data_IF_655885561663
#
_entry.id   IF_655885561663
#
_cell.length_a   1.000
_cell.length_b   1.000
_cell.length_c   1.000
_cell.angle_alpha   90.00
_cell.angle_beta   90.00
_cell.angle_gamma   90.00
#
_symmetry.space_group_name_H-M   'P 1'
#
loop_
_entity.id
_entity.type
_entity.pdbx_description
1 polymer ?
#
# COMPACT_ATOMS: atom_id res chain seq x y z
N UNK A 1 48.64 -2.54 57.80
CA UNK A 1 48.38 -2.92 56.77
C UNK A 1 47.26 -2.48 55.85
N UNK A 2 46.95 -1.16 55.65
CA UNK A 2 45.67 -1.22 55.00
C UNK A 2 45.56 -0.68 53.19
N UNK A 3 45.10 -1.61 52.65
CA UNK A 3 44.88 -2.13 51.72
C UNK A 3 43.92 -0.66 51.14
N UNK A 4 44.26 0.01 50.17
CA UNK A 4 43.17 1.69 49.87
C UNK A 4 42.48 0.61 48.58
N UNK A 5 40.96 0.35 48.79
CA UNK A 5 40.36 -0.46 46.98
C UNK A 5 39.89 1.30 46.89
N UNK A 6 40.56 1.77 45.99
CA UNK A 6 40.10 2.24 44.64
C UNK A 6 39.12 2.03 43.71
N UNK A 7 37.84 2.41 43.90
CA UNK A 7 36.34 2.71 43.31
C UNK A 7 36.52 3.03 42.06
N UNK A 8 37.35 3.07 41.23
CA UNK A 8 36.56 3.72 39.43
C UNK A 8 35.29 3.41 39.62
N UNK A 9 34.25 3.86 39.85
CA UNK A 9 32.79 4.03 39.48
C UNK A 9 32.80 5.18 38.48
N UNK A 10 32.63 4.49 36.97
CA UNK A 10 31.04 4.58 36.08
C UNK A 10 30.96 5.98 36.18
N UNK A 11 31.97 6.77 35.45
CA UNK A 11 31.06 8.13 34.59
C UNK A 11 31.06 7.85 32.74
N UNK A 12 31.48 6.95 32.44
CA UNK A 12 31.69 7.04 30.85
C UNK A 12 30.41 6.09 30.11
N UNK A 13 29.65 5.78 30.77
CA UNK A 13 27.95 5.34 30.96
C UNK A 13 26.81 5.96 30.92
N UNK A 14 26.98 7.55 31.03
CA UNK A 14 25.90 8.34 31.01
C UNK A 14 25.66 8.53 29.35
N UNK A 15 26.48 8.85 28.76
CA UNK A 15 26.31 9.26 27.43
C UNK A 15 26.22 8.57 26.51
N UNK A 16 26.45 7.02 26.71
CA UNK A 16 25.93 5.88 25.63
C UNK A 16 24.82 5.61 26.08
N UNK A 17 24.48 5.94 27.22
CA UNK A 17 22.69 5.23 27.48
C UNK A 17 21.69 7.02 26.82
N UNK A 18 22.15 7.75 27.14
CA UNK A 18 21.24 8.89 26.64
C UNK A 18 20.96 9.19 24.92
N UNK A 19 22.42 8.60 24.50
CA UNK A 19 22.13 8.35 22.98
C UNK A 19 21.54 6.92 22.27
N UNK A 20 21.17 5.81 23.30
CA UNK A 20 20.47 4.50 22.86
C UNK A 20 19.31 5.45 23.48
N UNK A 21 19.09 5.63 24.08
CA UNK A 21 17.22 6.31 24.62
C UNK A 21 16.91 6.98 23.70
N UNK A 22 17.73 7.95 23.29
CA UNK A 22 17.55 9.22 22.28
C UNK A 22 16.78 7.98 20.52
N UNK A 23 17.54 7.33 20.40
CA UNK A 23 17.31 6.22 19.52
C UNK A 23 16.33 5.34 19.30
N UNK A 24 16.06 5.07 21.06
CA UNK A 24 14.24 4.18 20.83
C UNK A 24 13.37 5.26 20.74
N UNK A 25 13.31 6.67 21.19
CA UNK A 25 12.26 7.53 20.58
C UNK A 25 11.77 7.53 19.20
N UNK A 26 12.84 7.12 18.24
CA UNK A 26 13.01 7.32 16.62
C UNK A 26 11.94 6.46 16.26
N UNK A 27 11.56 5.20 17.18
CA UNK A 27 10.67 3.64 16.52
C UNK A 27 9.02 3.83 16.79
N UNK A 28 8.78 5.32 17.29
CA UNK A 28 7.40 5.23 17.41
C UNK A 28 6.56 6.61 16.76
N UNK A 29 6.94 6.11 15.27
CA UNK A 29 6.19 7.31 14.54
C UNK A 29 4.98 6.31 14.36
N UNK A 30 3.80 6.26 14.92
CA UNK A 30 2.48 5.59 14.59
C UNK A 30 1.60 6.31 13.65
N UNK A 31 2.42 6.49 12.65
CA UNK A 31 0.95 6.88 11.60
C UNK A 31 -0.50 5.70 11.68
N UNK A 32 -1.49 6.65 12.01
CA UNK A 32 -2.69 5.57 12.21
C UNK A 32 -2.92 5.95 10.50
N UNK A 33 -3.68 4.84 9.90
CA UNK A 33 -4.01 4.58 8.52
C UNK A 33 -5.28 5.23 8.18
N UNK A 34 -5.49 6.42 7.37
CA UNK A 34 -6.64 6.96 6.78
C UNK A 34 -7.99 6.30 6.78
N UNK A 35 -9.04 7.19 7.13
CA UNK A 35 -10.26 6.22 7.56
C UNK A 35 -11.46 7.09 7.08
N UNK A 36 -12.63 6.72 6.62
CA UNK A 36 -13.26 7.59 6.35
C UNK A 36 -13.81 8.90 7.19
N UNK A 37 -13.77 8.60 8.16
CA UNK A 37 -14.14 9.48 9.86
C UNK A 37 -12.97 10.06 9.89
N UNK A 38 -11.95 9.67 9.44
CA UNK A 38 -10.65 10.97 10.23
C UNK A 38 -9.80 11.94 8.91
N UNK A 39 -10.46 11.16 7.08
CA UNK A 39 -10.36 12.28 6.31
C UNK A 39 -11.45 12.95 6.11
N UNK A 40 -11.46 14.70 6.41
CA UNK A 40 -12.52 15.66 5.67
C UNK A 40 -13.23 15.11 4.64
N UNK A 41 -14.64 15.17 5.59
CA UNK A 41 -15.44 14.73 4.45
C UNK A 41 -15.96 15.72 3.20
N UNK A 42 -15.45 16.99 2.92
CA UNK A 42 -15.75 17.70 2.05
C UNK A 42 -14.57 17.54 0.20
N UNK A 43 -13.59 16.60 0.99
CA UNK A 43 -12.67 16.83 -0.39
C UNK A 43 -13.12 15.65 -1.24
N UNK A 44 -12.66 16.78 -2.49
CA UNK A 44 -12.90 15.85 -3.88
C UNK A 44 -11.98 14.75 -4.27
N UNK A 45 -12.44 14.05 -5.61
CA UNK A 45 -11.75 12.89 -5.79
C UNK A 45 -10.08 13.04 -6.45
N UNK A 46 -10.36 14.71 -6.53
CA UNK A 46 -8.69 14.87 -6.73
C UNK A 46 -7.65 15.13 -5.87
N UNK A 47 -8.28 15.91 -4.70
CA UNK A 47 -7.70 16.05 -3.70
C UNK A 47 -7.10 15.15 -2.54
N UNK A 48 -8.39 13.75 -2.85
CA UNK A 48 -7.89 12.15 -2.29
C UNK A 48 -7.18 11.60 -3.16
N UNK A 49 -6.98 11.68 -4.11
CA UNK A 49 -6.22 11.46 -5.44
C UNK A 49 -4.34 11.64 -4.77
N UNK A 50 -4.64 12.79 -4.70
CA UNK A 50 -3.15 13.91 -4.51
C UNK A 50 -2.62 13.52 -3.40
N UNK A 51 -3.52 13.24 -1.82
CA UNK A 51 -3.46 12.71 -0.88
C UNK A 51 -3.24 11.00 -1.07
N UNK A 52 -2.71 10.29 -2.12
CA UNK A 52 -3.01 8.99 -1.86
C UNK A 52 -1.47 8.94 -3.17
N UNK A 53 -1.42 9.95 -3.70
CA UNK A 53 -0.11 9.79 -4.31
C UNK A 53 1.20 10.29 -3.34
N UNK A 54 0.55 11.42 -2.46
CA UNK A 54 2.29 11.57 -1.83
C UNK A 54 2.32 10.82 -0.72
N UNK A 55 1.77 9.88 -0.58
CA UNK A 55 1.63 8.72 0.78
C UNK A 55 2.77 7.58 -0.41
N UNK A 56 2.27 7.63 -1.52
CA UNK A 56 3.26 6.39 -2.68
C UNK A 56 4.32 6.77 -2.48
N UNK A 57 4.56 8.54 -2.70
CA UNK A 57 6.04 9.15 -3.10
C UNK A 57 7.03 9.05 -1.10
N UNK A 58 6.13 9.06 -0.38
CA UNK A 58 6.80 8.67 0.59
C UNK A 58 6.89 7.04 1.45
N UNK A 59 6.89 6.22 0.18
CA UNK A 59 7.01 4.55 0.33
C UNK A 59 5.29 4.47 1.23
N UNK A 60 4.53 5.07 1.97
CA UNK A 60 3.61 4.50 2.44
C UNK A 60 2.18 3.97 1.58
N UNK A 61 2.47 2.58 1.01
CA UNK A 61 1.23 1.72 0.48
C UNK A 61 -0.02 1.44 0.81
N UNK A 62 0.26 1.47 1.97
CA UNK A 62 -0.62 1.27 3.14
C UNK A 62 -1.84 2.34 3.37
N UNK A 63 -0.88 3.40 3.60
CA UNK A 63 -2.07 4.34 3.67
C UNK A 63 -2.64 4.87 1.81
N UNK A 64 -1.56 5.05 1.15
CA UNK A 64 -2.21 4.98 -0.40
C UNK A 64 -3.54 4.23 -0.86
N UNK A 65 -3.23 3.13 0.06
CA UNK A 65 -4.50 1.71 -0.18
C UNK A 65 -5.90 1.85 -0.15
N UNK A 66 -5.68 2.94 2.13
CA UNK A 66 -6.82 3.35 2.08
C UNK A 66 -7.27 4.59 1.45
N UNK A 67 -6.44 5.77 1.00
CA UNK A 67 -6.92 6.40 0.42
C UNK A 67 -8.08 6.88 -0.85
N UNK A 68 -7.07 5.42 -2.04
CA UNK A 68 -8.26 4.61 -2.89
C UNK A 68 -9.92 4.39 -2.67
N UNK A 69 -9.61 3.59 -1.41
CA UNK A 69 -10.70 2.83 -0.91
C UNK A 69 -11.74 3.84 -0.41
N UNK A 70 -11.44 4.87 0.40
CA UNK A 70 -11.99 6.36 0.57
C UNK A 70 -12.92 6.93 -0.64
N UNK A 71 -12.18 6.78 -1.82
CA UNK A 71 -12.23 7.82 -3.60
C UNK A 71 -13.57 6.54 -3.87
N UNK A 72 -13.46 5.16 -4.04
CA UNK A 72 -14.37 4.11 -4.45
C UNK A 72 -15.38 4.32 -2.99
N UNK A 73 -15.59 4.72 -1.93
CA UNK A 73 -16.59 4.88 -1.60
C UNK A 73 -17.22 6.19 -1.52
N UNK A 74 -16.78 6.89 -1.65
CA UNK A 74 -17.46 7.66 -1.85
C UNK A 74 -17.75 8.83 -3.09
N UNK A 75 -17.26 8.15 -3.97
CA UNK A 75 -17.05 8.85 -5.23
C UNK A 75 -17.59 7.21 -6.61
N UNK A 76 -16.98 6.41 -6.15
CA UNK A 76 -17.32 5.21 -6.91
C UNK A 76 -18.40 5.08 -7.51
N UNK A 77 -19.80 5.94 -7.45
CA UNK A 77 -21.09 5.73 -8.42
C UNK A 77 -20.57 6.11 -9.64
N UNK A 78 -19.60 7.38 -9.86
CA UNK A 78 -19.07 7.60 -10.90
C UNK A 78 -17.98 6.45 -11.99
N UNK A 79 -18.16 6.29 -13.05
CA UNK A 79 -17.56 4.90 -13.56
C UNK A 79 -15.65 5.42 -13.64
N UNK A 80 -15.46 6.93 -13.89
CA UNK A 80 -14.55 7.33 -14.17
C UNK A 80 -13.29 7.34 -13.33
N UNK A 81 -14.11 7.74 -12.12
CA UNK A 81 -13.56 7.79 -10.61
C UNK A 81 -13.17 6.61 -10.16
N UNK A 82 -14.01 5.98 -10.06
CA UNK A 82 -14.11 4.21 -10.26
C UNK A 82 -12.82 3.72 -10.25
N UNK A 83 -12.91 3.32 -11.75
CA UNK A 83 -11.74 2.90 -12.66
C UNK A 83 -10.63 3.31 -12.76
N UNK A 84 -10.17 4.93 -11.76
CA UNK A 84 -9.35 5.20 -11.77
C UNK A 84 -8.47 5.05 -10.49
N UNK A 85 -9.46 5.07 -9.59
CA UNK A 85 -8.67 4.34 -8.05
C UNK A 85 -8.70 2.95 -8.02
N UNK A 86 -9.49 2.33 -8.47
CA UNK A 86 -9.40 0.90 -8.88
C UNK A 86 -7.82 0.21 -9.89
N UNK A 87 -7.67 0.87 -11.05
CA UNK A 87 -6.34 0.96 -11.10
C UNK A 87 -5.26 1.12 -10.36
N UNK A 88 -5.19 2.15 -9.82
CA UNK A 88 -4.23 2.47 -8.86
C UNK A 88 -3.88 1.25 -7.52
N UNK A 89 -5.47 1.32 -6.87
CA UNK A 89 -5.22 -0.16 -6.06
C UNK A 89 -4.53 -1.25 -6.49
N UNK A 90 -4.97 -1.63 -7.87
CA UNK A 90 -4.46 -2.81 -8.89
C UNK A 90 -2.83 -2.83 -9.13
N UNK A 91 -2.60 -1.44 -9.20
CA UNK A 91 -1.08 -1.32 -9.30
C UNK A 91 -0.04 -1.23 -7.90
N UNK A 92 -0.37 -0.62 -6.86
CA UNK A 92 -0.34 -1.12 -5.59
C UNK A 92 -0.24 -2.63 -4.96
N UNK A 93 -1.05 -3.01 -5.55
CA UNK A 93 -1.52 -4.83 -5.35
C UNK A 93 0.01 -5.47 -6.05
N UNK A 94 0.84 -4.97 -7.51
CA UNK A 94 1.78 -5.19 -7.91
C UNK A 94 2.94 -5.32 -7.10
N UNK A 95 3.08 -3.77 -6.42
CA UNK A 95 4.30 -3.32 -5.81
C UNK A 95 4.58 -4.21 -4.13
N UNK A 96 3.37 -4.81 -4.12
CA UNK A 96 3.36 -5.81 -2.60
C UNK A 96 3.45 -7.39 -3.04
N UNK A 97 3.46 -7.79 -4.35
CA UNK A 97 3.98 -8.81 -4.53
C UNK A 97 1.98 -9.55 -4.81
N UNK A 98 0.87 -8.76 -4.42
CA UNK A 98 -0.26 -9.61 -4.46
C UNK A 98 -0.49 -9.55 -5.90
N UNK A 99 -0.09 -10.77 -6.26
CA UNK A 99 -0.60 -10.84 -7.97
C UNK A 99 -2.02 -11.22 -8.25
N UNK A 100 -2.33 -11.80 -7.45
CA UNK A 100 -3.96 -12.46 -7.45
C UNK A 100 -4.85 -11.81 -7.58
N UNK A 101 -4.43 -10.41 -6.62
CA UNK A 101 -5.46 -9.60 -6.65
C UNK A 101 -5.44 -8.57 -6.95
N UNK A 102 -3.87 -8.54 -7.97
CA UNK A 102 -3.67 -7.34 -8.96
C UNK A 102 -4.65 -7.92 -10.06
N UNK A 103 -4.13 -9.27 -10.28
CA UNK A 103 -5.26 -9.93 -11.97
C UNK A 103 -6.29 -9.87 -11.60
N UNK A 104 -6.87 -9.96 -10.81
CA UNK A 104 -8.62 -10.03 -10.58
C UNK A 104 -9.13 -8.58 -10.40
N UNK A 105 -8.39 -7.86 -10.30
CA UNK A 105 -8.82 -6.14 -10.45
C UNK A 105 -8.48 -5.62 -11.87
N UNK A 106 -7.78 -6.31 -12.13
CA UNK A 106 -7.29 -5.58 -13.77
C UNK A 106 -8.16 -5.90 -14.45
N UNK A 107 -8.31 -7.00 -14.50
CA UNK A 107 -9.83 -7.79 -15.35
C UNK A 107 -10.56 -7.34 -15.45
N UNK A 108 -10.94 -6.98 -13.94
CA UNK A 108 -12.34 -6.12 -14.11
C UNK A 108 -12.53 -4.95 -14.55
N UNK A 109 -11.42 -4.34 -14.46
CA UNK A 109 -11.04 -2.86 -15.37
C UNK A 109 -11.10 -2.96 -17.04
N UNK A 110 -10.29 -3.64 -17.72
CA UNK A 110 -10.49 -4.46 -18.73
C UNK A 110 -11.92 -4.95 -19.18
N UNK A 111 -12.45 -5.63 -18.50
CA UNK A 111 -14.21 -5.89 -18.56
C UNK A 111 -14.69 -5.10 -19.00
N UNK A 112 -14.84 -3.68 -17.97
CA UNK A 112 -15.64 -3.00 -18.01
C UNK A 112 -15.58 -1.93 -19.14
N UNK A 113 -14.06 -2.07 -19.59
CA UNK A 113 -14.10 -1.07 -21.22
C UNK A 113 -14.18 -1.70 -21.96
N UNK A 114 -14.25 -3.06 -22.23
CA UNK A 114 -14.48 -4.07 -23.47
C UNK A 114 -16.26 -4.48 -23.65
N UNK A 115 -16.97 -4.42 -22.35
CA UNK A 115 -18.40 -4.05 -22.73
C UNK A 115 -18.76 -2.68 -22.80
N UNK A 116 -19.97 -2.54 -22.85
CA UNK A 116 -21.06 -1.67 -22.92
C UNK A 116 -20.64 -0.24 -22.09
N UNK A 117 -20.13 -0.66 -21.21
CA UNK A 117 -19.60 -0.11 -20.06
C UNK A 117 -18.57 1.25 -20.60
N UNK A 118 -17.26 0.87 -21.48
CA UNK A 118 -16.44 1.43 -21.72
C UNK A 118 -16.85 2.92 -22.32
N UNK A 119 -17.66 3.50 -23.18
CA UNK A 119 -18.02 4.46 -23.53
C UNK A 119 -18.27 6.09 -22.43
N UNK A 120 -16.89 6.46 -22.70
CA UNK A 120 -16.92 7.86 -21.81
C UNK A 120 -16.04 7.53 -20.95
N UNK A 121 -14.99 6.88 -20.52
CA UNK A 121 -14.19 6.52 -20.17
C UNK A 121 -12.75 6.59 -20.83
N UNK A 122 -11.67 7.76 -19.86
CA UNK A 122 -10.68 7.72 -19.94
C UNK A 122 -9.98 6.63 -20.58
N UNK A 123 -9.06 6.80 -21.99
CA UNK A 123 -8.30 5.30 -22.37
C UNK A 123 -7.25 4.83 -21.72
N UNK A 124 -6.76 5.98 -21.16
CA UNK A 124 -5.37 5.90 -20.01
C UNK A 124 -5.57 4.40 -19.65
N UNK A 125 -6.38 4.32 -18.79
CA UNK A 125 -6.56 3.18 -17.85
C UNK A 125 -6.43 1.99 -18.47
N UNK A 126 -7.16 1.83 -19.63
CA UNK A 126 -7.10 0.38 -20.23
C UNK A 126 -6.08 -0.03 -21.03
N UNK A 127 -5.16 1.54 -21.54
CA UNK A 127 -3.29 0.95 -21.63
C UNK A 127 -2.89 0.27 -20.83
N UNK A 128 -3.11 0.80 -19.64
CA UNK A 128 -2.30 0.71 -18.15
C UNK A 128 -2.69 -0.42 -17.52
N UNK A 129 -3.67 -0.59 -17.60
CA UNK A 129 -4.35 -1.65 -17.13
C UNK A 129 -3.71 -2.94 -17.98
N UNK A 130 -3.90 -3.13 -19.40
CA UNK A 130 -3.69 -4.17 -20.17
C UNK A 130 -2.47 -4.27 -19.97
N UNK A 131 -0.89 -3.34 -19.86
CA UNK A 131 0.05 -3.52 -19.70
C UNK A 131 0.01 -4.66 -18.26
N UNK A 132 -0.23 -3.76 -16.81
CA UNK A 132 -0.30 -4.56 -15.92
C UNK A 132 -0.70 -6.06 -16.09
N UNK A 133 -1.83 -6.12 -16.43
CA UNK A 133 -2.40 -7.21 -16.52
C UNK A 133 -1.54 -8.43 -17.00
N UNK A 134 -0.60 -8.31 -18.10
CA UNK A 134 0.14 -9.03 -18.90
C UNK A 134 1.37 -9.37 -18.31
N UNK A 135 1.96 -8.30 -17.07
CA UNK A 135 2.89 -8.50 -16.04
C UNK A 135 2.75 -9.44 -15.36
N UNK A 136 1.29 -9.53 -14.61
CA UNK A 136 0.92 -10.58 -13.19
C UNK A 136 0.71 -11.59 -13.92
N UNK A 137 0.07 -11.62 -15.27
CA UNK A 137 -0.20 -12.80 -15.77
C UNK A 137 0.80 -14.03 -16.06
N UNK A 138 2.38 -13.54 -16.52
CA UNK A 138 3.72 -13.86 -16.36
C UNK A 138 3.96 -14.35 -15.25
N UNK A 139 3.71 -13.51 -14.19
CA UNK A 139 4.32 -13.73 -12.91
C UNK A 139 3.21 -14.88 -12.31
N UNK A 140 2.02 -15.12 -12.57
CA UNK A 140 1.24 -15.89 -12.01
C UNK A 140 1.46 -17.66 -12.52
N UNK A 141 1.82 -17.51 -14.04
CA UNK A 141 2.24 -18.34 -14.77
C UNK A 141 3.37 -18.62 -14.38
N UNK A 142 5.02 -18.13 -14.12
CA UNK A 142 6.19 -18.46 -13.86
C UNK A 142 6.20 -19.06 -12.26
N UNK A 143 5.52 -18.56 -11.68
CA UNK A 143 5.37 -19.07 -9.75
C UNK A 143 4.37 -19.88 -9.90
N UNK A 144 3.32 -20.58 -10.43
CA UNK A 144 2.06 -21.38 -10.62
C UNK A 144 0.99 -20.99 -9.37
N UNK A 145 1.04 -19.45 -9.44
CA UNK A 145 0.76 -19.16 -8.02
C UNK A 145 -0.90 -19.55 -7.57
N UNK A 146 -1.47 -19.69 -8.92
CA UNK A 146 -3.27 -20.37 -8.90
C UNK A 146 -3.21 -22.16 -7.74
N UNK A 147 -2.13 -22.63 -8.81
CA UNK A 147 -2.06 -23.93 -8.13
C UNK A 147 -1.55 -23.70 -6.22
N UNK A 148 -0.80 -23.35 -6.18
CA UNK A 148 -0.23 -23.12 -4.50
C UNK A 148 -2.08 -22.60 -3.89
N UNK A 149 -2.16 -21.68 -4.17
CA UNK A 149 -3.33 -21.03 -3.49
C UNK A 149 -4.39 -22.06 -3.46
N UNK A 150 -4.55 -23.07 -4.24
CA UNK A 150 -5.54 -23.93 -4.39
C UNK A 150 -5.54 -25.18 -3.43
N UNK A 151 -4.12 -25.60 -3.16
CA UNK A 151 -3.37 -26.20 -2.27
C UNK A 151 -3.15 -25.42 -0.86
N UNK A 152 -4.12 -25.67 0.15
CA UNK A 152 -4.06 -25.14 1.11
C UNK A 152 -3.60 -25.98 1.90
N UNK A 153 -2.65 -25.62 2.39
CA UNK A 153 -1.33 -26.48 3.32
C UNK A 153 -1.80 -27.57 3.79
N UNK A 154 -1.36 -28.77 3.76
CA UNK A 154 -2.18 -29.56 4.41
C UNK A 154 -1.00 -29.79 5.91
N UNK A 155 -1.01 -29.30 6.33
CA UNK A 155 -0.75 -29.33 8.11
C UNK A 155 -0.64 -30.98 8.69
N UNK A 156 0.47 -30.98 8.84
CA UNK A 156 0.65 -32.63 9.47
C UNK A 156 0.68 -32.09 10.87
#
# INVERSE_FOLDING_TARGET
MIKKFRVKACVFNLFGLTILMTAISLLFSCSSLPTDETVPANLTPIELNQRAQAELDNGYLRNALEYYKIIIKRYGSDASTRTAAEYEIAHIYISQNKWLEADDMLKTIIDRYEMAGGAGLAPKYLVLARKDYKKTQGHIQKYNLRKTKAQPEKTE
#
